data_IF_488640544696
#
_entry.id   IF_488640544696
#
_cell.length_a   1.000
_cell.length_b   1.000
_cell.length_c   1.000
_cell.angle_alpha   90.00
_cell.angle_beta   90.00
_cell.angle_gamma   90.00
#
_symmetry.space_group_name_H-M   'P 1'
#
loop_
_entity.id
_entity.type
_entity.pdbx_description
1 polymer ?
#
# COMPACT_ATOMS: atom_id res chain seq x y z
N UNK A 1 4.73 49.94 -46.28
CA UNK A 1 4.91 48.55 -45.09
C UNK A 1 5.36 48.08 -43.79
N UNK A 2 5.27 49.02 -43.06
CA UNK A 2 5.52 49.57 -41.17
C UNK A 2 4.38 48.99 -40.68
N UNK A 3 3.36 48.71 -41.07
CA UNK A 3 1.84 48.06 -40.67
C UNK A 3 1.59 47.09 -40.57
N UNK A 4 2.66 46.38 -41.41
CA UNK A 4 2.12 44.90 -41.90
C UNK A 4 2.68 44.04 -40.55
N UNK A 5 3.94 44.92 -40.00
CA UNK A 5 5.41 44.57 -39.35
C UNK A 5 4.74 43.91 -37.90
N UNK A 6 3.79 45.11 -37.48
CA UNK A 6 3.12 44.81 -36.34
C UNK A 6 2.19 43.42 -36.29
N UNK A 7 1.37 43.39 -37.00
CA UNK A 7 0.52 42.40 -37.28
C UNK A 7 1.02 40.70 -37.21
N UNK A 8 2.19 40.81 -38.39
CA UNK A 8 2.98 39.79 -38.05
C UNK A 8 3.85 39.59 -36.02
N UNK A 9 4.01 40.39 -35.28
CA UNK A 9 4.67 40.25 -34.41
C UNK A 9 3.38 40.15 -33.73
N UNK A 10 2.18 40.23 -33.57
CA UNK A 10 1.02 40.16 -32.91
C UNK A 10 0.47 38.61 -32.79
N UNK A 11 1.07 37.78 -34.17
CA UNK A 11 0.43 36.32 -34.13
C UNK A 11 2.10 35.43 -33.10
N UNK A 12 3.34 35.37 -32.96
CA UNK A 12 3.84 34.95 -32.30
C UNK A 12 3.98 35.24 -31.02
N UNK A 13 2.78 35.83 -30.27
CA UNK A 13 3.02 35.66 -28.99
C UNK A 13 1.81 34.81 -28.20
N UNK A 14 1.01 34.18 -29.22
CA UNK A 14 -0.04 32.98 -28.94
C UNK A 14 0.41 31.84 -28.34
N UNK A 15 2.06 31.13 -28.68
CA UNK A 15 2.15 30.26 -28.69
C UNK A 15 3.00 29.53 -27.36
N UNK A 16 2.68 30.42 -26.67
CA UNK A 16 3.34 30.36 -24.94
C UNK A 16 2.19 29.72 -24.34
N UNK A 17 1.29 28.91 -24.38
CA UNK A 17 0.78 27.63 -23.31
C UNK A 17 0.19 26.45 -23.47
N UNK A 18 1.06 25.69 -24.02
CA UNK A 18 0.75 24.37 -23.76
C UNK A 18 1.88 23.30 -23.28
N UNK A 19 2.27 23.43 -22.11
CA UNK A 19 2.71 22.63 -21.14
C UNK A 19 2.26 21.89 -19.95
N UNK A 20 0.78 22.39 -20.04
CA UNK A 20 -0.15 21.26 -19.26
C UNK A 20 -0.39 19.48 -19.02
N UNK A 21 0.51 19.56 -20.56
CA UNK A 21 -0.21 18.24 -20.43
C UNK A 21 0.56 16.79 -20.05
N UNK A 22 1.74 17.03 -19.41
CA UNK A 22 2.71 15.88 -19.20
C UNK A 22 2.45 15.54 -17.48
N UNK A 23 1.72 16.38 -17.14
CA UNK A 23 1.77 16.26 -14.98
C UNK A 23 0.32 15.19 -14.79
N UNK A 24 -0.51 15.27 -16.28
CA UNK A 24 -1.81 14.06 -15.44
C UNK A 24 -1.29 12.54 -15.74
N UNK A 25 -0.60 12.29 -16.91
CA UNK A 25 -0.04 11.23 -17.36
C UNK A 25 0.69 10.21 -16.22
N UNK A 26 1.47 11.35 -15.39
CA UNK A 26 1.83 10.89 -14.33
C UNK A 26 1.05 10.11 -12.89
N UNK A 27 -0.05 10.61 -12.97
CA UNK A 27 -0.82 10.55 -12.08
C UNK A 27 -1.99 9.66 -12.37
N UNK A 28 -2.29 9.07 -13.48
CA UNK A 28 -3.16 7.80 -13.54
C UNK A 28 -2.61 6.75 -13.76
N UNK A 29 -1.16 6.52 -12.74
CA UNK A 29 -0.20 5.40 -13.17
C UNK A 29 0.11 4.87 -11.28
N UNK A 30 -0.81 5.84 -10.29
CA UNK A 30 -1.15 5.62 -8.99
C UNK A 30 -2.63 5.04 -8.64
N UNK A 31 -2.17 3.77 -8.79
CA UNK A 31 -3.05 2.33 -8.01
C UNK A 31 -2.95 1.32 -6.77
N UNK A 32 -3.10 1.83 -5.92
CA UNK A 32 -2.81 0.90 -4.83
C UNK A 32 -4.01 -0.48 -4.91
N UNK A 33 -3.19 -1.57 -4.39
CA UNK A 33 -3.72 -3.09 -4.28
C UNK A 33 -2.98 -2.77 -3.23
N UNK A 34 -4.08 -3.25 -1.99
CA UNK A 34 -4.11 -3.73 -0.73
C UNK A 34 -3.57 -5.50 -0.82
N UNK A 35 -2.25 -5.85 -0.56
CA UNK A 35 -1.87 -6.88 -0.23
C UNK A 35 -2.62 -7.92 0.97
N UNK A 36 -2.95 -8.90 0.94
CA UNK A 36 -3.97 -9.44 2.25
C UNK A 36 -3.26 -9.95 2.90
N UNK A 37 -2.15 -9.39 3.24
CA UNK A 37 -1.63 -10.78 4.59
C UNK A 37 -2.40 -10.85 5.29
N UNK A 38 -3.11 -10.71 5.91
CA UNK A 38 -4.04 -10.68 6.86
C UNK A 38 -4.73 -12.01 6.64
N UNK A 39 -5.14 -12.43 5.15
CA UNK A 39 -5.64 -14.03 5.43
C UNK A 39 -4.74 -14.30 5.09
N UNK A 40 -3.72 -14.60 5.13
CA UNK A 40 -2.06 -15.38 4.96
C UNK A 40 -2.21 -15.80 6.45
N UNK A 41 -2.48 -14.64 7.64
CA UNK A 41 -2.12 -15.15 9.16
C UNK A 41 -3.32 -16.20 9.46
N UNK A 42 -4.45 -15.82 9.04
CA UNK A 42 -5.57 -16.45 9.45
C UNK A 42 -5.58 -18.03 9.27
N UNK A 43 -5.03 -18.04 7.40
CA UNK A 43 -4.83 -19.51 7.18
C UNK A 43 -3.73 -20.06 8.22
N UNK A 44 -2.48 -19.37 8.02
CA UNK A 44 -1.39 -19.72 8.51
C UNK A 44 -1.48 -20.19 10.17
N UNK A 45 -2.46 -19.41 11.03
CA UNK A 45 -2.35 -19.66 12.55
C UNK A 45 -3.64 -20.18 12.79
N UNK A 46 -5.05 -20.00 11.87
CA UNK A 46 -6.25 -20.56 12.75
C UNK A 46 -6.33 -21.86 11.84
N UNK A 47 -6.02 -21.95 10.74
CA UNK A 47 -6.33 -23.45 9.89
C UNK A 47 -5.20 -24.04 10.14
N UNK A 48 -3.89 -23.58 10.47
CA UNK A 48 -2.38 -24.68 10.48
C UNK A 48 -2.21 -25.07 9.09
N UNK A 49 -1.74 -23.90 8.10
CA UNK A 49 -1.71 -23.88 6.89
C UNK A 49 -0.06 -24.02 6.30
N UNK A 50 0.24 -24.60 6.36
CA UNK A 50 2.17 -24.50 6.62
C UNK A 50 1.67 -23.97 4.73
N UNK A 51 1.04 -24.01 3.31
CA UNK A 51 1.06 -23.56 2.03
C UNK A 51 1.01 -21.74 2.98
N UNK A 52 0.17 -21.85 3.44
CA UNK A 52 0.22 -20.04 3.90
C UNK A 52 1.15 -19.16 4.56
N UNK A 53 2.07 -20.11 5.64
CA UNK A 53 3.14 -19.73 6.64
C UNK A 53 4.29 -19.76 5.26
N UNK A 54 3.99 -20.48 4.33
CA UNK A 54 5.09 -20.86 3.17
C UNK A 54 5.06 -19.08 2.47
N UNK A 55 3.97 -19.07 1.98
CA UNK A 55 3.92 -18.14 1.10
C UNK A 55 3.91 -16.52 2.01
N UNK A 56 3.96 -16.42 3.37
CA UNK A 56 4.14 -15.14 4.10
C UNK A 56 5.41 -15.31 3.69
N UNK A 57 6.31 -15.78 3.71
CA UNK A 57 7.85 -15.91 4.19
C UNK A 57 8.17 -15.49 2.35
N UNK A 58 7.49 -16.25 1.46
CA UNK A 58 8.21 -16.04 -0.19
C UNK A 58 7.26 -15.04 -0.74
N UNK A 59 6.32 -15.04 -0.73
CA UNK A 59 5.30 -13.97 -1.64
C UNK A 59 5.36 -12.29 -0.96
N UNK A 60 5.38 -12.54 0.67
CA UNK A 60 5.48 -11.20 1.54
C UNK A 60 6.29 -11.16 2.62
N UNK A 61 7.54 -11.32 2.16
CA UNK A 61 8.91 -10.84 3.20
C UNK A 61 9.12 -9.82 3.74
N UNK A 62 8.88 -8.57 3.00
CA UNK A 62 8.89 -7.66 3.83
C UNK A 62 7.78 -7.24 4.99
N UNK A 63 6.50 -7.49 4.97
CA UNK A 63 5.46 -7.89 6.02
C UNK A 63 6.23 -8.77 7.08
N UNK A 64 6.49 -9.84 6.05
CA UNK A 64 6.98 -11.12 7.00
C UNK A 64 8.25 -10.38 8.32
N UNK A 65 8.82 -9.93 7.55
CA UNK A 65 10.19 -9.50 8.18
C UNK A 65 9.52 -8.18 9.35
N UNK A 66 9.33 -7.44 8.79
CA UNK A 66 8.26 -6.53 9.83
C UNK A 66 7.36 -6.90 11.28
N UNK A 67 6.93 -8.05 10.94
CA UNK A 67 6.22 -8.66 11.84
C UNK A 67 7.27 -9.37 12.59
N UNK A 68 8.24 -9.77 11.99
CA UNK A 68 9.21 -10.87 12.96
C UNK A 68 10.56 -9.79 13.87
N UNK A 69 10.96 -8.73 13.07
CA UNK A 69 12.59 -8.42 13.26
C UNK A 69 11.35 -7.67 14.80
N UNK A 70 10.83 -7.59 14.98
CA UNK A 70 9.95 -6.72 16.48
C UNK A 70 10.66 -7.90 17.34
N UNK A 71 10.27 -9.27 16.96
CA UNK A 71 10.64 -9.92 18.31
C UNK A 71 11.54 -10.35 17.91
N UNK A 72 13.19 -9.98 18.42
CA UNK A 72 14.66 -9.97 18.48
C UNK A 72 15.13 -11.39 18.98
N UNK A 73 14.43 -12.70 19.38
CA UNK A 73 14.68 -13.41 19.40
C UNK A 73 14.49 -14.83 18.64
N UNK A 74 15.34 -15.85 18.72
CA UNK A 74 15.40 -17.03 17.93
C UNK A 74 13.84 -17.69 17.71
N UNK A 75 13.21 -18.18 18.48
CA UNK A 75 12.01 -18.56 18.62
C UNK A 75 10.80 -18.02 18.51
N UNK A 76 10.99 -17.06 16.94
CA UNK A 76 10.04 -16.32 16.44
C UNK A 76 8.83 -17.06 16.14
N UNK A 77 8.64 -18.20 15.72
CA UNK A 77 7.98 -19.01 14.66
C UNK A 77 7.05 -19.87 15.95
N UNK A 78 7.58 -19.99 17.19
CA UNK A 78 6.74 -20.60 18.32
C UNK A 78 6.27 -19.65 19.02
N UNK A 79 7.03 -18.61 19.30
CA UNK A 79 6.05 -17.17 20.17
C UNK A 79 5.02 -16.63 19.02
N UNK A 80 5.02 -17.03 17.82
CA UNK A 80 3.78 -16.27 16.84
C UNK A 80 3.20 -17.55 16.95
N UNK A 81 2.98 -18.47 17.14
CA UNK A 81 2.46 -19.76 17.11
C UNK A 81 1.38 -19.54 18.01
N UNK A 82 2.41 -19.21 19.24
CA UNK A 82 1.55 -19.55 20.53
C UNK A 82 0.97 -18.11 20.96
N UNK A 83 1.33 -17.01 20.30
CA UNK A 83 0.57 -15.47 20.28
C UNK A 83 -0.83 -15.50 19.50
N UNK A 84 -1.32 -16.56 17.92
CA UNK A 84 -1.80 -16.85 17.43
C UNK A 84 -2.81 -17.85 17.43
N UNK A 85 -2.52 -18.95 18.41
CA UNK A 85 -3.05 -19.96 19.17
C UNK A 85 -4.16 -19.46 20.20
N UNK A 86 -4.08 -18.01 20.38
CA UNK A 86 -4.88 -17.54 21.57
C UNK A 86 -6.66 -17.25 20.80
N UNK A 87 -7.63 -18.12 21.35
CA UNK A 87 -8.85 -18.29 21.05
C UNK A 87 -9.69 -16.92 20.87
N UNK A 88 -9.62 -15.94 21.30
CA UNK A 88 -9.83 -14.61 20.90
C UNK A 88 -9.72 -14.00 20.16
N UNK A 89 -8.17 -14.38 19.80
CA UNK A 89 -7.76 -13.16 18.36
C UNK A 89 -7.61 -13.74 17.30
N UNK A 90 -7.83 -15.52 17.70
CA UNK A 90 -8.67 -16.19 16.15
C UNK A 90 -10.00 -16.31 15.75
N UNK A 91 -10.63 -15.63 16.71
CA UNK A 91 -11.63 -14.86 16.01
C UNK A 91 -11.54 -13.64 15.76
N UNK A 92 -11.09 -12.51 16.42
CA UNK A 92 -10.94 -11.14 16.23
C UNK A 92 -10.39 -11.65 14.32
N UNK A 93 -9.55 -12.43 14.29
CA UNK A 93 -8.70 -11.93 12.82
C UNK A 93 -9.67 -13.15 11.63
N UNK A 94 -10.74 -13.99 12.10
CA UNK A 94 -11.88 -14.19 10.84
C UNK A 94 -12.66 -13.27 11.19
N UNK A 95 -13.07 -13.00 12.15
CA UNK A 95 -14.27 -11.57 11.96
C UNK A 95 -13.84 -10.51 11.23
N UNK A 96 -12.45 -10.02 11.49
CA UNK A 96 -11.81 -9.20 10.62
C UNK A 96 -11.49 -9.19 8.92
N UNK A 97 -11.07 -10.91 8.71
CA UNK A 97 -10.61 -11.12 7.68
C UNK A 97 -12.01 -10.98 6.60
N UNK A 98 -12.55 -12.03 7.00
CA UNK A 98 -13.89 -12.99 6.84
C UNK A 98 -14.78 -12.03 6.39
N UNK A 99 -15.05 -11.34 7.26
CA UNK A 99 -16.84 -10.41 7.80
C UNK A 99 -16.39 -8.79 7.44
N UNK A 100 -15.49 -8.40 8.39
CA UNK A 100 -15.66 -7.24 8.48
C UNK A 100 -14.61 -6.32 7.13
N UNK A 101 -13.73 -6.90 6.42
CA UNK A 101 -12.41 -6.60 5.74
C UNK A 101 -12.47 -7.75 4.38
N UNK A 102 -13.81 -8.06 4.14
CA UNK A 102 -14.01 -8.99 2.93
C UNK A 102 -13.45 -8.65 1.24
N UNK A 103 -14.24 -6.81 1.50
CA UNK A 103 -13.35 -6.47 0.72
C UNK A 103 -12.80 -5.19 0.57
N UNK A 104 -11.45 -4.48 0.25
CA UNK A 104 -10.99 -3.84 0.30
C UNK A 104 -10.94 -2.12 -0.40
N UNK A 105 -11.91 -2.33 -1.42
CA UNK A 105 -11.99 -1.57 -2.99
C UNK A 105 -11.77 -0.32 -2.14
N UNK A 106 -12.65 0.09 -0.96
CA UNK A 106 -13.20 1.45 -0.24
C UNK A 106 -12.12 1.88 -0.12
N UNK A 107 -10.92 1.18 0.57
CA UNK A 107 -9.62 1.58 1.26
C UNK A 107 -8.64 1.23 -0.15
N UNK A 108 -8.53 0.82 -0.81
CA UNK A 108 -7.94 0.65 -1.95
C UNK A 108 -8.19 2.06 -2.61
N UNK A 109 -9.17 2.74 -2.45
CA UNK A 109 -9.59 3.91 -3.84
C UNK A 109 -9.20 5.48 -3.02
N UNK A 110 -9.60 4.80 -1.63
CA UNK A 110 -9.25 6.39 -0.73
C UNK A 110 -7.06 6.20 -0.25
N UNK A 111 -6.78 5.67 -0.40
CA UNK A 111 -5.44 5.28 -0.72
C UNK A 111 -4.86 6.00 -2.10
N UNK A 112 -5.33 5.38 -2.90
CA UNK A 112 -5.55 5.65 -4.52
C UNK A 112 -5.26 7.06 -4.42
N UNK A 113 -6.19 7.80 -4.20
CA UNK A 113 -6.80 9.32 -4.60
C UNK A 113 -5.63 9.78 -3.12
N UNK A 114 -5.33 9.55 -2.02
CA UNK A 114 -4.69 10.15 -0.90
C UNK A 114 -3.18 10.40 -1.53
N UNK A 115 -2.34 9.07 -2.17
CA UNK A 115 -0.90 8.85 -2.66
C UNK A 115 -1.37 9.81 -3.98
N UNK A 116 -2.21 9.58 -5.01
CA UNK A 116 -2.52 10.94 -5.93
C UNK A 116 -2.06 12.07 -5.71
N UNK A 117 -2.78 12.35 -4.94
CA UNK A 117 -2.78 13.77 -4.23
C UNK A 117 -1.28 14.31 -3.71
N UNK A 118 -1.11 13.22 -3.05
CA UNK A 118 0.95 13.18 -2.58
C UNK A 118 1.65 13.46 -3.26
N UNK A 119 1.67 12.47 -4.78
CA UNK A 119 2.72 12.65 -5.87
C UNK A 119 2.36 13.74 -6.53
N UNK A 120 1.31 14.69 -6.55
CA UNK A 120 1.41 16.38 -7.18
C UNK A 120 2.45 17.00 -6.17
N UNK A 121 2.11 16.64 -4.96
CA UNK A 121 3.19 17.91 -4.20
C UNK A 121 4.60 17.91 -4.32
N UNK A 122 4.55 16.14 -4.15
CA UNK A 122 5.89 15.49 -4.17
C UNK A 122 6.28 14.44 -4.93
N UNK A 123 6.49 15.19 -6.54
CA UNK A 123 6.91 14.09 -7.37
C UNK A 123 7.66 13.12 -7.46
N UNK A 124 8.77 13.05 -6.62
CA UNK A 124 9.85 12.01 -6.04
C UNK A 124 9.14 11.06 -5.29
N UNK A 125 8.17 11.34 -4.86
CA UNK A 125 7.35 10.16 -3.91
C UNK A 125 7.64 8.92 -4.48
N UNK A 126 8.29 7.89 -3.70
CA UNK A 126 8.12 6.12 -4.45
C UNK A 126 6.76 6.13 -3.61
N UNK A 127 5.52 5.60 -4.70
CA UNK A 127 4.28 4.82 -3.97
C UNK A 127 4.95 3.37 -2.89
N UNK A 128 4.54 3.45 -1.75
CA UNK A 128 4.91 1.57 -1.37
C UNK A 128 3.91 0.58 -1.43
N UNK A 129 4.13 -0.60 -1.13
CA UNK A 129 3.26 -1.14 -1.29
C UNK A 129 2.79 -1.38 0.20
N UNK A 130 1.25 -1.65 0.10
CA UNK A 130 0.36 -1.99 1.23
C UNK A 130 0.08 -3.14 1.32
N UNK A 131 0.22 -3.28 2.88
CA UNK A 131 -0.61 -4.85 3.35
C UNK A 131 -2.07 -4.82 4.40
N UNK A 132 -2.21 -5.39 4.30
CA UNK A 132 -3.01 -5.40 5.65
C UNK A 132 -2.57 -6.84 6.95
N UNK A 133 -2.63 -6.32 7.57
CA UNK A 133 -2.11 -7.27 8.76
C UNK A 133 -3.34 -7.42 10.02
N UNK A 134 -3.70 -8.27 10.68
CA UNK A 134 -4.18 -8.81 12.13
C UNK A 134 -3.02 -7.99 13.02
N UNK A 135 -2.80 -7.63 14.04
CA UNK A 135 -2.33 -7.30 15.01
C UNK A 135 -2.82 -7.16 16.32
N UNK A 136 -1.26 -7.78 18.11
CA UNK A 136 -2.33 -7.23 19.19
C UNK A 136 -2.98 -5.94 19.79
N UNK A 137 -3.65 -5.24 18.65
CA UNK A 137 -4.27 -4.14 19.00
C UNK A 137 -3.31 -2.67 19.30
N UNK A 138 -2.26 -3.41 19.27
CA UNK A 138 -0.99 -2.09 20.29
C UNK A 138 -0.87 -1.20 19.06
N UNK A 139 -0.91 -1.45 17.93
CA UNK A 139 -0.68 -0.68 16.64
C UNK A 139 -1.71 -0.67 15.51
N UNK A 140 -2.02 0.84 14.99
CA UNK A 140 -2.95 0.64 14.01
C UNK A 140 -1.54 0.53 12.17
N UNK A 141 -0.91 1.06 12.34
CA UNK A 141 -0.44 1.19 11.22
C UNK A 141 1.51 1.39 11.71
N UNK A 142 2.08 0.52 10.81
CA UNK A 142 3.50 -0.08 10.95
C UNK A 142 4.26 0.51 9.35
N UNK A 143 4.85 1.39 9.82
CA UNK A 143 5.48 2.05 8.61
C UNK A 143 6.94 1.30 8.41
N UNK A 144 7.60 0.85 7.05
CA UNK A 144 8.73 0.51 7.17
C UNK A 144 9.74 0.97 5.88
N UNK A 145 11.04 0.93 6.01
CA UNK A 145 11.46 1.32 5.03
C UNK A 145 11.17 0.12 3.83
N UNK A 146 10.81 0.64 2.75
CA UNK A 146 10.94 -0.08 1.76
C UNK A 146 12.27 0.11 0.87
N UNK A 147 13.70 -0.70 1.13
CA UNK A 147 14.54 -0.72 0.40
C UNK A 147 14.56 -1.70 -0.39
#
# INVERSE_FOLDING_TARGET
MRRWIFILISILTLSACHSGGQKDDALSDVDIKVIRYDRLQYEAFALNSFSALQKMSTECPQATKLLIERAKDTDINERLCAYYSDSILQRIMEDATLVKFKDMKDIEKGLTEGFRKLKKELPDLVIPQVYSQVSALNQSVVVGDSL
#
